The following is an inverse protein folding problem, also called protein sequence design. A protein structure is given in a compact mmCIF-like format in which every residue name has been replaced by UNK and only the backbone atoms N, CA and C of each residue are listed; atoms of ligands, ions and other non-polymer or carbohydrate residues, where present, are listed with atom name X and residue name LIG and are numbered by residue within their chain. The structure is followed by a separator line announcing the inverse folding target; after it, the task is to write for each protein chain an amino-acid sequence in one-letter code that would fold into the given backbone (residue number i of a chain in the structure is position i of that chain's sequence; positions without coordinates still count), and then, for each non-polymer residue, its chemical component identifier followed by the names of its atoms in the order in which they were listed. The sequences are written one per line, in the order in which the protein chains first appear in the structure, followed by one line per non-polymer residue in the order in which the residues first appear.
data_IF_577486468221
#
_entry.id   IF_577486468221
#
_cell.length_a   1.000
_cell.length_b   1.000
_cell.length_c   1.000
_cell.angle_alpha   90.00
_cell.angle_beta   90.00
_cell.angle_gamma   90.00
#
_symmetry.space_group_name_H-M   'P 1'
#
loop_
_entity.id
_entity.type
_entity.pdbx_description
1 polymer ?
#
# COMPACT_ATOMS: atom_id res chain seq x y z
N UNK A 1 -22.85 30.61 19.75
CA UNK A 1 -21.77 29.78 19.04
C UNK A 1 -21.48 28.30 18.33
N UNK A 2 -21.40 28.46 16.87
CA UNK A 2 -22.16 27.41 16.44
C UNK A 2 -20.65 26.15 16.75
N UNK A 3 -20.55 25.23 17.14
CA UNK A 3 -19.60 24.47 17.49
C UNK A 3 -18.99 23.90 16.21
N UNK A 4 -17.16 24.16 16.17
CA UNK A 4 -16.61 23.51 15.74
C UNK A 4 -16.89 22.31 15.35
N UNK A 5 -17.26 21.63 14.21
CA UNK A 5 -17.30 20.41 14.33
C UNK A 5 -16.19 20.44 13.11
N UNK A 6 -14.80 20.24 13.84
CA UNK A 6 -13.83 19.19 12.87
C UNK A 6 -13.99 18.67 12.14
N UNK A 7 -14.43 19.00 10.58
CA UNK A 7 -14.44 17.78 9.93
C UNK A 7 -13.90 16.85 9.34
N UNK A 8 -14.31 15.51 9.65
CA UNK A 8 -13.30 14.45 9.83
C UNK A 8 -12.46 14.36 8.56
N UNK A 9 -10.97 14.55 8.34
CA UNK A 9 -10.46 14.68 7.05
C UNK A 9 -10.40 12.83 6.37
N UNK A 10 -10.48 13.18 5.50
CA UNK A 10 -10.35 11.81 4.66
C UNK A 10 -9.00 11.40 4.99
N UNK A 11 -8.55 10.27 4.48
CA UNK A 11 -7.82 9.39 3.84
C UNK A 11 -7.02 9.67 2.36
N UNK A 12 -6.47 10.22 1.74
CA UNK A 12 -6.16 9.98 0.03
C UNK A 12 -5.13 8.98 0.10
N UNK A 13 -5.51 7.54 -0.73
CA UNK A 13 -5.34 6.08 -1.23
C UNK A 13 -4.73 6.65 -2.55
N UNK A 14 -3.67 6.42 -3.17
CA UNK A 14 -2.72 6.82 -3.94
C UNK A 14 -2.21 5.61 -4.92
N UNK A 15 -2.38 4.80 -5.67
CA UNK A 15 -1.87 3.89 -6.21
C UNK A 15 -2.73 2.83 -7.16
N UNK A 16 -2.84 1.68 -6.90
CA UNK A 16 -3.19 0.54 -8.19
C UNK A 16 -3.78 -0.16 -7.72
N UNK A 17 -5.08 -0.53 -8.67
CA UNK A 17 -6.03 -1.33 -8.33
C UNK A 17 -6.85 -2.63 -9.63
N UNK A 18 -5.85 -3.80 -9.22
CA UNK A 18 -5.68 -5.09 -10.51
C UNK A 18 -6.81 -6.05 -10.40
N UNK A 19 -6.35 -6.62 -11.35
CA UNK A 19 -7.40 -7.84 -11.04
C UNK A 19 -6.15 -9.06 -10.60
N UNK A 20 -6.19 -9.52 -9.28
CA UNK A 20 -5.52 -11.07 -9.10
C UNK A 20 -6.26 -11.93 -9.54
N UNK A 21 -4.91 -12.73 -10.11
CA UNK A 21 -5.38 -14.04 -10.60
C UNK A 21 -5.22 -14.93 -9.76
N UNK A 22 -5.36 -15.34 -8.86
CA UNK A 22 -4.99 -16.45 -7.96
C UNK A 22 -5.28 -17.81 -8.66
N UNK A 23 -3.86 -18.18 -8.37
CA UNK A 23 -3.73 -19.64 -9.44
C UNK A 23 -3.04 -20.69 -8.44
N UNK A 24 -3.69 -22.32 -8.41
CA UNK A 24 -3.17 -23.13 -7.22
C UNK A 24 -2.56 -24.24 -8.31
N UNK A 25 -1.55 -24.30 -7.81
CA UNK A 25 -0.57 -25.35 -8.42
C UNK A 25 -0.16 -26.69 -7.27
N UNK A 26 0.14 -27.53 -7.98
CA UNK A 26 1.19 -28.13 -6.62
C UNK A 26 2.28 -27.61 -6.68
N UNK A 27 3.00 -27.68 -7.56
CA UNK A 27 4.62 -26.93 -7.61
C UNK A 27 4.78 -26.20 -8.95
N UNK A 28 5.48 -25.05 -9.03
CA UNK A 28 5.59 -24.20 -9.90
C UNK A 28 6.46 -25.18 -11.66
N UNK A 29 5.95 -24.78 -12.79
CA UNK A 29 6.95 -25.43 -13.70
C UNK A 29 7.97 -25.24 -13.96
N UNK A 30 9.10 -26.12 -13.79
CA UNK A 30 10.77 -25.56 -14.78
C UNK A 30 10.50 -25.27 -16.29
N UNK A 31 11.26 -24.75 -16.56
CA UNK A 31 11.29 -24.42 -17.86
C UNK A 31 10.62 -25.80 -19.04
N UNK A 32 9.64 -25.43 -20.03
CA UNK A 32 9.44 -26.83 -20.96
C UNK A 32 8.67 -28.03 -20.36
N UNK A 33 8.09 -26.97 -19.07
CA UNK A 33 7.49 -28.37 -18.83
C UNK A 33 5.60 -28.10 -18.67
N UNK A 34 4.98 -28.95 -18.60
CA UNK A 34 3.47 -28.42 -18.96
C UNK A 34 2.22 -29.04 -17.80
N UNK A 35 1.44 -28.11 -17.04
CA UNK A 35 1.21 -28.61 -15.93
C UNK A 35 -0.01 -28.08 -15.92
N UNK A 36 -0.93 -28.90 -15.19
CA UNK A 36 -2.86 -28.76 -14.84
C UNK A 36 -2.49 -27.96 -13.79
N UNK A 37 -3.81 -26.66 -13.63
CA UNK A 37 -3.97 -25.94 -12.40
C UNK A 37 -5.10 -26.49 -12.18
N UNK A 38 -5.06 -26.67 -10.28
CA UNK A 38 -5.67 -27.01 -9.51
C UNK A 38 -6.71 -26.45 -9.72
N UNK A 39 -7.05 -25.03 -9.57
CA UNK A 39 -8.19 -24.23 -9.40
C UNK A 39 -7.43 -22.80 -9.70
N UNK A 40 -8.90 -21.94 -10.44
CA UNK A 40 -8.45 -20.36 -10.99
C UNK A 40 -9.14 -19.32 -10.21
N UNK A 41 -8.99 -18.22 -9.32
CA UNK A 41 -10.21 -17.04 -9.05
C UNK A 41 -9.55 -16.45 -9.15
N UNK A 42 -10.64 -14.98 -9.68
CA UNK A 42 -10.11 -13.32 -9.97
C UNK A 42 -10.72 -12.49 -8.72
N UNK A 43 -10.01 -12.12 -8.02
CA UNK A 43 -10.25 -10.92 -7.08
C UNK A 43 -9.69 -9.79 -6.95
N UNK A 44 -10.31 -8.21 -6.52
CA UNK A 44 -9.29 -7.63 -6.72
C UNK A 44 -8.28 -7.59 -5.79
N UNK A 45 -7.14 -7.05 -6.16
CA UNK A 45 -5.70 -6.66 -5.70
C UNK A 45 -5.70 -5.29 -6.28
N UNK A 46 -4.05 -5.27 -5.93
CA UNK A 46 -3.43 -3.85 -5.53
C UNK A 46 -3.22 -3.03 -4.40
N UNK A 47 -2.27 -2.57 -4.17
CA UNK A 47 -1.68 -2.20 -2.54
C UNK A 47 -2.89 -1.03 -2.37
N UNK A 48 -3.08 -0.33 -3.11
CA UNK A 48 -3.71 1.24 -3.02
C UNK A 48 -5.11 0.25 -2.50
N UNK A 49 -5.87 -0.48 -3.71
CA UNK A 49 -7.58 -1.11 -3.36
C UNK A 49 -7.30 -1.42 -1.59
N UNK A 50 -6.20 -2.74 -1.18
CA UNK A 50 -6.16 -2.80 -0.07
C UNK A 50 -6.32 -2.36 0.72
N UNK A 51 -5.34 -1.96 1.01
CA UNK A 51 -5.46 -0.56 2.05
C UNK A 51 -6.55 0.39 2.02
N UNK A 52 -7.33 0.28 1.02
CA UNK A 52 -8.73 1.73 0.98
C UNK A 52 -9.84 0.95 1.73
N UNK A 53 -9.48 -0.70 1.10
CA UNK A 53 -10.97 -1.85 1.85
C UNK A 53 -11.03 -1.90 3.14
N UNK A 54 -9.17 -1.46 3.66
CA UNK A 54 -9.00 -1.52 5.09
C UNK A 54 -9.82 -0.84 6.07
N UNK A 55 -9.20 0.69 5.23
CA UNK A 55 -9.99 2.12 5.85
C UNK A 55 -11.20 1.83 5.95
N UNK A 56 -12.25 1.16 5.44
CA UNK A 56 -13.38 1.13 4.73
C UNK A 56 -14.11 0.39 6.18
N UNK A 57 -13.25 -0.80 6.51
CA UNK A 57 -13.36 -1.53 7.56
C UNK A 57 -13.50 -0.92 9.03
N UNK A 58 -12.47 -0.01 9.10
CA UNK A 58 -12.41 0.71 10.09
C UNK A 58 -13.47 1.98 10.15
N UNK A 59 -14.38 1.86 9.13
CA UNK A 59 -15.56 3.18 8.82
C UNK A 59 -14.79 4.52 9.19
N UNK A 60 -13.65 4.84 8.23
CA UNK A 60 -12.96 6.13 8.06
C UNK A 60 -13.12 6.49 7.05
N UNK A 61 -13.48 7.98 6.59
CA UNK A 61 -13.48 8.72 5.04
C UNK A 61 -12.55 8.41 4.52
N UNK A 62 -12.38 7.81 2.88
CA UNK A 62 -11.31 7.64 1.97
C UNK A 62 -11.89 8.01 0.52
N UNK A 63 -10.69 8.83 -0.09
CA UNK A 63 -10.95 8.92 -1.27
C UNK A 63 -9.59 7.33 -2.14
N UNK A 64 -10.04 6.60 -2.84
CA UNK A 64 -9.53 5.69 -3.78
C UNK A 64 -8.82 6.41 -5.21
N UNK A 65 -7.59 7.17 -5.38
CA UNK A 65 -7.34 7.55 -6.31
C UNK A 65 -6.31 6.58 -7.46
N UNK A 66 -6.91 5.93 -7.74
CA UNK A 66 -6.78 5.27 -9.08
C UNK A 66 -6.97 4.55 -10.06
N UNK A 67 -6.17 4.85 -11.76
CA UNK A 67 -6.68 4.31 -12.26
C UNK A 67 -7.09 3.49 -13.14
N UNK A 68 -7.80 3.21 -13.53
CA UNK A 68 -8.55 2.37 -14.10
C UNK A 68 -8.21 1.99 -15.43
N UNK A 69 -7.68 1.21 -16.29
CA UNK A 69 -7.55 1.16 -17.52
C UNK A 69 -8.37 0.48 -18.27
N UNK A 70 -8.54 0.50 -19.46
CA UNK A 70 -9.45 -0.62 -20.92
C UNK A 70 -9.16 -1.83 -20.64
N UNK A 71 -9.94 -2.38 -21.39
CA UNK A 71 -10.21 -4.15 -21.29
C UNK A 71 -10.58 -4.94 -20.77
N UNK A 72 -10.23 -6.34 -20.73
CA UNK A 72 -10.70 -7.49 -20.05
C UNK A 72 -10.56 -7.19 -18.19
N UNK A 73 -9.40 -6.43 -17.98
CA UNK A 73 -9.03 -6.12 -16.58
C UNK A 73 -9.52 -5.22 -15.87
N UNK A 74 -9.84 -4.06 -16.83
CA UNK A 74 -10.15 -3.12 -16.32
C UNK A 74 -11.45 -3.02 -16.22
N UNK A 75 -12.56 -4.06 -16.97
CA UNK A 75 -14.01 -4.16 -17.24
C UNK A 75 -13.97 -5.15 -15.79
N UNK A 76 -13.40 -6.11 -15.47
CA UNK A 76 -13.57 -6.69 -14.38
C UNK A 76 -13.14 -5.54 -13.21
N UNK A 77 -11.99 -4.55 -13.23
CA UNK A 77 -11.93 -3.76 -11.56
C UNK A 77 -12.92 -3.07 -11.75
N UNK A 78 -13.33 -2.42 -12.60
CA UNK A 78 -14.60 -1.68 -12.79
C UNK A 78 -15.61 -1.80 -12.12
N UNK A 79 -16.44 -2.95 -12.74
CA UNK A 79 -17.52 -3.89 -12.50
C UNK A 79 -17.36 -3.89 -10.58
N UNK A 80 -16.24 -4.48 -10.00
CA UNK A 80 -16.11 -5.35 -8.80
C UNK A 80 -15.94 -3.94 -7.98
N UNK A 81 -15.11 -2.73 -8.61
CA UNK A 81 -15.53 -1.39 -7.66
C UNK A 81 -17.11 -1.00 -7.65
N UNK A 82 -17.56 -0.84 -8.67
CA UNK A 82 -18.96 -0.44 -8.90
C UNK A 82 -20.18 -1.09 -7.84
N UNK A 83 -19.52 -2.47 -7.93
CA UNK A 83 -20.35 -3.21 -6.85
C UNK A 83 -20.29 -3.07 -5.27
N UNK A 84 -19.28 -2.41 -4.85
CA UNK A 84 -18.79 -2.08 -3.89
C UNK A 84 -19.01 -0.19 -3.90
N UNK A 85 -19.67 0.56 -4.66
CA UNK A 85 -19.87 1.71 -4.35
C UNK A 85 -18.65 2.60 -4.15
N UNK A 86 -17.93 1.74 -4.60
CA UNK A 86 -15.93 2.45 -4.76
C UNK A 86 -15.91 3.76 -5.90
N UNK A 87 -15.66 4.55 -5.85
CA UNK A 87 -15.56 5.15 -7.28
C UNK A 87 -14.24 6.05 -7.31
N UNK A 88 -13.32 5.76 -7.80
CA UNK A 88 -12.20 6.85 -8.62
C UNK A 88 -12.39 7.89 -9.06
N UNK A 89 -11.82 9.27 -8.72
CA UNK A 89 -12.22 10.42 -9.04
C UNK A 89 -11.08 10.63 -10.54
N UNK A 90 -10.00 9.48 -10.73
CA UNK A 90 -9.37 9.41 -12.16
C UNK A 90 -10.52 9.19 -13.62
N UNK A 91 -9.57 9.91 -14.46
CA UNK A 91 -10.67 9.36 -15.40
C UNK A 91 -10.02 8.24 -15.81
N UNK A 92 -11.01 7.62 -16.72
CA UNK A 92 -10.38 6.27 -17.57
C UNK A 92 -9.63 6.24 -18.08
N UNK A 93 -8.32 5.88 -18.78
CA UNK A 93 -7.08 5.95 -19.53
C UNK A 93 -7.53 5.30 -20.44
N UNK A 94 -6.62 5.47 -21.41
CA UNK A 94 -7.02 4.85 -22.95
C UNK A 94 -6.32 3.45 -23.05
N UNK A 95 -5.05 3.85 -21.99
CA UNK A 95 -4.37 2.12 -21.91
C UNK A 95 -5.17 1.17 -21.24
N UNK A 96 -5.04 -0.02 -21.36
CA UNK A 96 -5.46 -1.74 -20.68
C UNK A 96 -4.82 -1.82 -19.47
N UNK A 97 -5.69 -2.12 -17.91
CA UNK A 97 -5.50 -2.32 -17.04
C UNK A 97 -4.41 -3.45 -16.53
N UNK A 98 -3.71 -3.68 -16.02
CA UNK A 98 -2.53 -4.69 -15.89
C UNK A 98 -3.18 -5.79 -15.39
N UNK A 99 -2.45 -6.88 -14.33
CA UNK A 99 -3.11 -7.99 -13.78
C UNK A 99 -1.95 -8.46 -13.09
N UNK A 100 -2.26 -8.69 -12.06
CA UNK A 100 -0.87 -9.99 -11.44
C UNK A 100 -1.58 -11.14 -11.12
N UNK A 101 -0.95 -12.28 -11.58
CA UNK A 101 -0.75 -13.65 -11.77
C UNK A 101 0.14 -13.77 -10.39
N UNK A 102 -1.24 -14.93 -8.93
CA UNK A 102 -0.83 -14.94 -8.09
C UNK A 102 -0.43 -16.49 -8.46
N UNK A 103 0.23 -17.32 -8.00
CA UNK A 103 0.53 -18.81 -8.12
C UNK A 103 1.12 -19.12 -6.93
N UNK A 104 0.04 -20.08 -6.32
CA UNK A 104 -0.31 -20.68 -5.08
C UNK A 104 0.44 -21.85 -4.63
N UNK A 105 1.26 -22.56 -4.34
CA UNK A 105 1.84 -23.86 -4.04
C UNK A 105 1.31 -24.63 -3.14
N UNK A 106 1.33 -26.08 -3.78
CA UNK A 106 0.77 -26.62 -2.03
C UNK A 106 1.37 -26.69 -0.55
N UNK A 107 2.88 -26.04 -0.75
CA UNK A 107 3.55 -25.92 0.15
C UNK A 107 3.05 -24.81 1.16
N UNK A 108 2.27 -24.40 0.51
CA UNK A 108 1.31 -22.75 0.76
C UNK A 108 2.81 -21.31 0.29
N UNK A 109 4.05 -21.48 -0.18
CA UNK A 109 4.85 -20.77 -1.25
C UNK A 109 3.72 -19.86 -2.44
N UNK A 110 4.10 -18.40 -2.78
CA UNK A 110 3.51 -17.88 -3.53
C UNK A 110 4.86 -17.34 -4.43
N UNK A 111 4.32 -17.36 -5.55
CA UNK A 111 5.12 -16.30 -6.61
C UNK A 111 4.36 -15.51 -7.71
N UNK A 112 4.64 -14.63 -8.04
CA UNK A 112 4.08 -12.92 -8.31
C UNK A 112 4.37 -13.04 -9.60
N UNK A 113 3.70 -12.87 -10.33
CA UNK A 113 4.12 -12.02 -12.31
C UNK A 113 3.02 -11.50 -12.38
N UNK A 114 3.49 -10.18 -12.74
CA UNK A 114 2.72 -8.71 -12.54
C UNK A 114 2.83 -8.19 -13.97
N UNK A 115 1.95 -7.80 -14.66
CA UNK A 115 1.65 -7.04 -15.96
C UNK A 115 1.48 -5.67 -15.65
N UNK A 116 1.63 -4.72 -15.60
CA UNK A 116 1.64 -3.38 -15.14
C UNK A 116 1.14 -2.68 -16.24
N UNK A 117 0.06 -2.12 -16.72
CA UNK A 117 -1.07 -1.53 -17.09
C UNK A 117 -1.24 0.28 -16.68
N UNK A 118 -2.53 0.45 -17.20
CA UNK A 118 -2.73 1.83 -16.58
C UNK A 118 -2.68 2.45 -15.27
N UNK A 119 -3.02 1.14 -14.67
CA UNK A 119 -3.01 1.55 -13.05
C UNK A 119 -1.72 1.94 -12.74
N UNK A 120 -1.07 2.25 -12.95
CA UNK A 120 0.62 2.48 -12.86
C UNK A 120 0.98 3.97 -13.76
N UNK A 121 0.32 3.94 -14.21
CA UNK A 121 0.25 5.53 -15.10
C UNK A 121 -0.11 6.55 -14.40
N UNK A 122 0.41 7.79 -14.00
CA UNK A 122 -0.42 8.81 -13.64
C UNK A 122 -0.14 10.37 -14.15
N UNK A 123 -0.93 10.83 -14.73
CA UNK A 123 -0.96 11.92 -15.75
C UNK A 123 -1.49 13.36 -14.18
N UNK A 124 -0.54 14.17 -14.44
CA UNK A 124 -0.42 15.56 -13.52
C UNK A 124 -1.95 16.13 -13.50
N UNK A 125 -2.73 16.50 -14.87
CA UNK A 125 -3.95 17.05 -14.39
C UNK A 125 -4.81 16.14 -14.11
N UNK A 126 -4.77 14.75 -13.84
CA UNK A 126 -5.91 14.23 -12.81
C UNK A 126 -6.32 14.63 -11.37
N UNK A 127 -4.74 15.23 -11.19
CA UNK A 127 -4.58 15.39 -9.77
C UNK A 127 -5.59 17.14 -9.19
N UNK A 128 -5.63 17.88 -10.29
CA UNK A 128 -6.92 19.15 -9.79
C UNK A 128 -8.36 18.79 -9.80
N UNK A 129 -8.24 17.35 -9.57
CA UNK A 129 -9.56 17.48 -8.87
C UNK A 129 -9.82 16.83 -7.46
N UNK A 130 -8.25 16.92 -7.31
CA UNK A 130 -8.48 17.14 -5.26
C UNK A 130 -8.37 18.37 -5.06
N UNK A 131 -9.27 17.79 -3.43
CA UNK A 131 -8.65 19.27 -2.84
C UNK A 131 -8.04 18.51 -1.79
N UNK A 132 -6.31 19.07 -1.45
CA UNK A 132 -5.83 18.50 -0.49
C UNK A 132 -5.64 18.98 0.78
N UNK A 133 -6.85 20.02 1.09
CA UNK A 133 -7.09 20.70 2.48
C UNK A 133 -8.20 19.31 3.16
N UNK A 134 -8.98 18.27 2.34
CA UNK A 134 -9.39 17.34 2.56
C UNK A 134 -9.01 16.38 3.60
N UNK A 135 -7.71 16.09 3.09
CA UNK A 135 -7.28 14.85 3.40
C UNK A 135 -5.98 14.99 4.64
N UNK A 136 -6.20 14.25 5.60
CA UNK A 136 -4.59 14.26 6.77
C UNK A 136 -4.09 13.57 6.81
N UNK A 137 -3.71 12.68 5.38
CA UNK A 137 -2.54 11.49 5.03
C UNK A 137 -3.11 11.19 3.59
N UNK A 138 -1.83 11.15 3.14
CA UNK A 138 -2.01 10.38 1.66
C UNK A 138 -1.35 9.30 1.47
N UNK A 139 -1.62 8.24 1.22
CA UNK A 139 -1.16 6.70 1.22
C UNK A 139 -0.01 6.54 -0.08
N UNK A 140 1.08 6.21 -0.43
CA UNK A 140 1.20 5.64 -1.61
C UNK A 140 2.64 4.20 -1.38
N UNK A 141 2.73 3.56 -2.48
CA UNK A 141 3.37 3.02 -2.91
C UNK A 141 4.42 2.71 -3.39
N UNK A 142 5.45 1.88 -3.25
CA UNK A 142 6.68 2.00 -3.85
C UNK A 142 6.56 1.48 -5.07
N UNK A 143 5.73 0.05 -5.72
CA UNK A 143 5.51 -0.16 -7.24
C UNK A 143 5.43 1.35 -8.12
N UNK A 144 4.24 2.28 -7.33
CA UNK A 144 3.58 3.14 -8.45
C UNK A 144 4.87 4.19 -8.92
N UNK A 145 5.75 4.18 -7.49
CA UNK A 145 6.76 5.53 -7.47
C UNK A 145 8.20 4.93 -8.20
N UNK A 146 7.92 3.03 -8.18
CA UNK A 146 9.41 2.89 -9.33
C UNK A 146 8.92 3.08 -10.75
N UNK A 147 7.60 3.20 -10.82
CA UNK A 147 7.33 2.88 -12.65
C UNK A 147 7.16 4.42 -13.31
N UNK A 148 7.31 5.00 -14.38
CA UNK A 148 7.44 5.80 -15.11
C UNK A 148 6.94 7.38 -14.80
N UNK A 149 5.60 7.20 -13.78
CA UNK A 149 5.34 7.98 -13.81
C UNK A 149 4.81 8.33 -12.21
N UNK A 150 6.17 8.10 -11.67
CA UNK A 150 6.02 7.89 -10.01
C UNK A 150 6.22 9.56 -9.76
N UNK A 151 7.36 10.35 -10.27
CA UNK A 151 7.62 11.84 -10.17
C UNK A 151 6.49 12.65 -9.92
N UNK A 152 4.84 11.96 -10.85
CA UNK A 152 3.90 13.22 -11.11
C UNK A 152 3.43 12.65 -9.77
N UNK A 153 3.38 11.88 -8.98
CA UNK A 153 2.61 11.79 -7.75
C UNK A 153 3.33 12.58 -6.82
N UNK A 154 4.98 12.23 -7.09
CA UNK A 154 5.83 12.59 -5.60
C UNK A 154 5.38 15.04 -6.12
N UNK A 155 5.61 14.99 -7.27
CA UNK A 155 4.82 16.54 -7.44
C UNK A 155 3.80 17.13 -6.62
N UNK A 156 2.81 16.14 -7.11
CA UNK A 156 1.40 16.28 -6.64
C UNK A 156 1.65 16.91 -5.02
N UNK A 157 2.38 15.33 -4.04
CA UNK A 157 2.44 15.48 -3.22
C UNK A 157 3.57 17.12 -2.12
N UNK A 158 4.70 16.90 -3.22
CA UNK A 158 5.30 18.43 -2.89
C UNK A 158 4.55 19.55 -2.51
N UNK A 159 3.24 19.86 -3.14
CA UNK A 159 2.78 20.60 -3.41
C UNK A 159 1.35 20.64 -2.38
N UNK A 160 0.76 19.92 -2.01
CA UNK A 160 -0.16 19.31 -1.32
C UNK A 160 -0.50 19.30 0.21
N UNK A 161 1.10 19.37 0.88
CA UNK A 161 1.09 18.77 2.14
C UNK A 161 0.83 18.38 2.69
N UNK A 162 -0.20 17.14 1.92
CA UNK A 162 -0.41 16.09 2.61
C UNK A 162 0.35 15.59 3.25
N UNK A 163 0.23 15.09 4.68
CA UNK A 163 1.50 14.33 5.44
C UNK A 163 1.50 12.92 4.43
N UNK A 164 2.05 12.39 4.16
CA UNK A 164 2.31 11.52 3.62
C UNK A 164 2.99 10.04 4.52
N UNK A 165 2.00 8.80 4.07
CA UNK A 165 2.49 7.33 4.30
C UNK A 165 3.06 6.42 3.25
N UNK A 166 4.12 6.06 3.13
CA UNK A 166 4.84 5.41 2.43
C UNK A 166 5.24 3.99 2.99
N UNK A 167 4.65 3.41 1.63
CA UNK A 167 5.25 1.60 1.61
C UNK A 167 5.33 1.47 0.70
N UNK A 168 6.85 1.24 0.84
CA UNK A 168 7.63 1.17 -0.55
C UNK A 168 8.05 -0.36 -1.20
N UNK A 169 7.93 -1.40 0.10
CA UNK A 169 7.55 -2.49 -0.04
C UNK A 169 8.89 -3.62 -0.84
N UNK A 170 8.77 -4.87 -1.42
CA UNK A 170 9.91 -5.04 -1.79
C UNK A 170 10.67 -4.90 -2.90
N UNK A 171 10.57 -3.94 -3.15
CA UNK A 171 11.09 -3.11 -4.45
C UNK A 171 11.80 -1.73 -4.21
N UNK A 172 12.34 -1.47 -2.97
CA UNK A 172 12.57 0.19 -2.51
C UNK A 172 13.74 0.11 -2.94
N UNK A 173 14.76 -0.71 -3.17
CA UNK A 173 16.03 -0.46 -3.46
C UNK A 173 16.01 -0.41 -5.04
N UNK A 174 14.65 -0.11 -6.07
CA UNK A 174 14.64 -0.13 -7.29
C UNK A 174 13.91 1.25 -7.35
N UNK A 175 13.58 1.63 -6.55
CA UNK A 175 13.38 3.42 -6.69
C UNK A 175 14.12 3.79 -6.99
N UNK A 176 14.46 5.25 -7.99
CA UNK A 176 15.30 6.09 -8.40
C UNK A 176 15.26 7.10 -7.31
N UNK A 177 16.64 7.13 -7.09
CA UNK A 177 17.27 7.45 -5.94
C UNK A 177 17.01 9.04 -5.73
N UNK A 178 16.62 10.12 -6.78
CA UNK A 178 16.35 11.31 -6.52
C UNK A 178 14.85 11.58 -5.82
N UNK A 179 14.45 10.60 -6.86
CA UNK A 179 12.96 10.32 -6.34
C UNK A 179 12.83 9.75 -5.01
N UNK A 180 13.40 9.20 -4.20
CA UNK A 180 13.49 8.53 -3.02
C UNK A 180 13.59 9.77 -2.00
N UNK A 181 14.81 10.10 -2.63
CA UNK A 181 15.50 11.63 -1.04
C UNK A 181 14.21 12.34 -1.72
N UNK A 182 13.38 13.19 -2.44
CA UNK A 182 12.42 13.72 -2.64
C UNK A 182 11.46 13.03 -1.95
N UNK A 183 11.11 12.35 -2.08
CA UNK A 183 9.60 11.74 -1.07
C UNK A 183 10.79 11.56 0.62
N UNK A 184 11.59 11.35 0.94
CA UNK A 184 12.28 11.50 2.12
C UNK A 184 12.24 12.65 2.97
N UNK A 185 11.86 14.09 1.86
CA UNK A 185 12.30 15.20 2.44
C UNK A 185 10.65 15.98 2.70
N UNK A 186 10.09 15.16 2.39
CA UNK A 186 8.57 15.19 2.72
C UNK A 186 7.94 14.68 3.74
N UNK A 187 9.19 14.12 4.60
CA UNK A 187 8.87 13.54 6.05
C UNK A 187 7.91 12.59 6.14
N UNK A 188 7.65 11.15 5.71
CA UNK A 188 6.36 9.77 5.20
C UNK A 188 6.51 9.43 6.86
N UNK A 189 5.63 9.53 7.11
CA UNK A 189 5.81 7.93 7.91
C UNK A 189 6.18 6.96 6.81
N UNK A 190 7.35 6.24 7.64
CA UNK A 190 7.29 4.37 6.63
C UNK A 190 6.91 3.33 7.01
N UNK A 191 6.37 2.67 6.43
CA UNK A 191 5.63 1.15 6.51
C UNK A 191 6.34 0.59 6.10
N UNK A 192 6.99 -0.38 6.52
CA UNK A 192 8.05 -1.60 6.15
C UNK A 192 8.08 -2.56 6.61
N UNK A 193 8.44 -4.24 6.21
CA UNK A 193 9.10 -5.04 7.00
C UNK A 193 10.19 -5.03 7.40
N UNK A 194 10.60 -6.08 8.29
CA UNK A 194 11.98 -6.75 8.49
C UNK A 194 13.16 -6.40 7.48
N UNK A 195 12.93 -7.65 6.64
CA UNK A 195 13.71 -7.60 5.75
C UNK A 195 13.63 -6.47 4.77
N UNK A 196 12.53 -5.46 4.76
CA UNK A 196 12.67 -4.37 3.79
C UNK A 196 13.69 -3.69 4.37
N UNK A 197 13.59 -3.17 5.74
CA UNK A 197 13.92 -1.94 6.36
C UNK A 197 15.42 -2.60 6.50
N UNK A 198 15.79 -3.38 7.06
CA UNK A 198 17.34 -4.02 6.84
C UNK A 198 17.92 -3.88 6.21
N UNK A 199 17.58 -4.36 4.80
CA UNK A 199 18.02 -4.83 3.31
C UNK A 199 18.69 -3.12 3.06
N UNK A 200 17.60 -2.11 3.06
CA UNK A 200 17.66 -1.00 2.61
C UNK A 200 18.55 -0.49 3.31
N UNK A 201 19.00 -0.35 4.79
CA UNK A 201 19.77 0.31 5.43
C UNK A 201 20.86 0.08 5.81
N UNK A 202 21.12 -1.23 5.17
CA UNK A 202 22.42 -2.34 5.04
C UNK A 202 22.35 -2.62 7.16
N UNK A 203 21.61 -2.81 7.80
CA UNK A 203 21.97 -2.77 9.15
C UNK A 203 21.55 -4.33 9.71
N UNK A 204 21.60 -4.91 10.44
CA UNK A 204 21.82 -6.58 11.44
C UNK A 204 20.58 -6.51 12.17
N UNK A 205 19.96 -5.56 12.82
CA UNK A 205 19.00 -5.50 13.16
C UNK A 205 17.96 -4.31 12.95
N UNK A 206 16.62 -4.82 13.42
CA UNK A 206 15.24 -3.99 13.66
C UNK A 206 15.31 -2.61 13.65
N UNK A 207 16.05 -2.46 15.57
CA UNK A 207 16.19 -0.99 15.49
C UNK A 207 17.02 -0.25 15.20
N UNK A 208 18.40 -0.50 15.22
CA UNK A 208 19.48 -0.04 14.21
C UNK A 208 18.94 0.40 13.07
N UNK A 209 18.23 -0.09 11.99
CA UNK A 209 17.21 0.08 10.84
C UNK A 209 16.16 1.22 11.25
N UNK A 210 15.50 1.00 11.92
CA UNK A 210 14.32 2.11 12.40
C UNK A 210 15.02 3.12 12.27
N UNK A 211 16.16 2.99 13.41
CA UNK A 211 17.12 4.35 13.50
C UNK A 211 17.31 5.36 12.40
N UNK A 212 18.25 4.52 11.22
CA UNK A 212 18.96 4.66 10.36
C UNK A 212 18.14 5.28 9.38
N UNK A 213 16.43 4.67 9.48
CA UNK A 213 15.58 5.41 8.18
C UNK A 213 14.81 6.58 8.82
N UNK A 214 15.17 6.77 10.19
CA UNK A 214 13.98 7.63 10.97
C UNK A 214 15.20 8.66 10.53
N UNK A 215 16.61 8.73 10.63
CA UNK A 215 17.25 10.07 10.60
C UNK A 215 17.51 10.32 9.07
N UNK A 216 17.05 9.55 7.82
CA UNK A 216 17.09 10.05 6.66
C UNK A 216 15.75 10.58 5.97
N UNK A 217 14.72 10.12 7.31
CA UNK A 217 13.30 10.86 7.16
C UNK A 217 12.54 12.09 7.98
N UNK A 218 13.31 12.45 8.82
CA UNK A 218 13.03 12.40 9.98
C UNK A 218 11.62 12.41 10.90
N UNK A 219 11.31 11.15 10.67
CA UNK A 219 9.08 10.73 10.99
C UNK A 219 9.30 9.13 11.17
N UNK A 220 8.11 8.84 11.84
CA UNK A 220 8.03 7.19 12.09
C UNK A 220 7.93 6.65 11.65
N UNK A 221 9.14 5.54 11.35
CA UNK A 221 9.02 4.45 11.09
C UNK A 221 8.13 3.67 11.42
N UNK A 222 7.48 2.53 10.85
CA UNK A 222 6.78 1.24 11.13
C UNK A 222 7.47 0.27 10.54
N UNK A 223 7.59 -0.88 11.76
CA UNK A 223 7.78 -2.33 11.08
C UNK A 223 7.15 -3.16 11.37
N UNK A 224 6.66 -3.96 10.31
CA UNK A 224 6.12 -5.56 9.99
C UNK A 224 7.03 -6.35 10.83
N UNK A 225 6.46 -7.42 11.78
CA UNK A 225 7.73 -8.14 11.94
C UNK A 225 7.08 -9.99 12.19
N UNK A 226 5.47 -10.05 11.43
CA UNK A 226 4.84 -11.42 10.81
C UNK A 226 4.38 -11.59 12.27
N UNK A 227 4.52 -12.74 12.90
CA UNK A 227 3.96 -13.91 14.06
C UNK A 227 4.49 -12.72 14.91
N UNK A 228 5.48 -12.16 15.51
CA UNK A 228 5.82 -11.46 16.58
C UNK A 228 5.01 -9.86 16.57
N UNK A 229 4.57 -9.30 15.55
CA UNK A 229 3.59 -8.29 15.47
C UNK A 229 4.04 -6.91 14.77
N UNK A 230 4.59 -5.96 15.20
CA UNK A 230 4.94 -4.54 14.59
C UNK A 230 5.82 -3.90 15.62
N UNK A 231 6.75 -3.33 15.27
CA UNK A 231 7.38 -1.94 15.89
C UNK A 231 7.42 -0.50 15.42
N UNK A 232 7.33 0.54 15.58
CA UNK A 232 7.81 1.64 15.40
C UNK A 232 9.07 2.11 16.33
N UNK A 233 9.33 3.38 15.56
CA UNK A 233 10.76 4.42 15.86
C UNK A 233 9.91 5.52 15.71
N UNK A 234 10.12 6.82 17.01
CA UNK A 234 9.85 7.90 15.89
C UNK A 234 10.39 8.84 16.81
N UNK A 235 11.74 8.40 16.70
CA UNK A 235 12.44 9.62 16.86
C UNK A 235 12.99 9.76 18.29
N UNK A 236 12.59 8.79 19.13
CA UNK A 236 12.77 8.99 20.63
C UNK A 236 12.55 7.20 21.30
N UNK A 237 11.58 7.02 21.03
CA UNK A 237 11.11 4.99 21.58
C UNK A 237 11.41 4.52 20.38
N UNK A 238 11.52 3.47 20.66
CA UNK A 238 11.76 2.21 19.97
C UNK A 238 11.04 1.13 20.56
N UNK A 239 9.48 1.08 20.51
CA UNK A 239 8.37 0.42 20.65
C UNK A 239 8.12 -0.79 19.65
N UNK A 240 7.65 -2.09 20.71
CA UNK A 240 7.40 -2.94 20.28
C UNK A 240 6.09 -3.43 20.85
N UNK A 241 5.52 -4.16 19.55
CA UNK A 241 3.64 -4.67 20.01
C UNK A 241 3.90 -5.63 19.95
N UNK A 242 2.97 -6.30 20.12
CA UNK A 242 2.95 -7.96 19.80
C UNK A 242 1.83 -8.08 18.98
N UNK A 243 2.09 -9.30 18.50
CA UNK A 243 0.50 -9.65 17.63
C UNK A 243 -0.60 -10.59 18.17
N UNK A 244 -1.74 -9.95 17.85
CA UNK A 244 -2.47 -10.78 17.96
C UNK A 244 -2.78 -12.43 17.38
N UNK A 245 -2.59 -13.40 18.32
CA UNK A 245 -2.63 -15.07 17.66
C UNK A 245 -4.27 -14.94 17.22
N UNK A 246 -3.85 -15.12 15.70
CA UNK A 246 -5.16 -15.56 14.87
C UNK A 246 -5.69 -17.41 15.01
N UNK A 247 -7.02 -17.16 15.17
CA UNK A 247 -7.84 -18.62 15.40
C UNK A 247 -7.40 -19.23 14.44
N UNK A 248 -7.20 -18.91 12.78
CA UNK A 248 -6.66 -19.61 11.56
C UNK A 248 -5.58 -18.63 10.40
N UNK A 249 -4.80 -19.41 10.42
CA UNK A 249 -4.34 -18.08 9.08
C UNK A 249 -4.90 -18.95 7.58
N UNK A 250 -5.96 -17.79 6.86
CA UNK A 250 -6.34 -18.51 5.83
C UNK A 250 -5.63 -18.30 4.37
N UNK A 251 -5.10 -17.06 4.63
CA UNK A 251 -4.09 -16.49 3.91
C UNK A 251 -3.44 -15.03 4.22
N UNK A 252 -2.31 -14.55 3.49
CA UNK A 252 -1.51 -13.90 3.87
C UNK A 252 -1.10 -12.72 3.13
N UNK A 253 -1.55 -12.69 1.47
CA UNK A 253 -1.78 -12.02 0.29
C UNK A 253 -2.31 -10.32 1.35
N UNK A 254 -1.50 -9.18 0.88
CA UNK A 254 -1.78 -8.18 1.26
C UNK A 254 -2.35 -7.71 3.10
N UNK A 255 -1.36 -8.89 3.89
CA UNK A 255 -1.24 -8.55 5.24
C UNK A 255 -0.37 -7.20 5.45
N UNK A 256 0.33 -6.65 4.65
CA UNK A 256 1.02 -5.29 4.85
C UNK A 256 0.06 -4.20 4.44
N UNK A 257 -0.21 -4.23 3.37
CA UNK A 257 -1.58 -3.24 2.81
C UNK A 257 -2.14 -3.27 4.18
N UNK A 258 -2.96 -4.25 4.62
CA UNK A 258 -4.25 -4.32 5.33
C UNK A 258 -3.97 -3.90 6.86
N UNK A 259 -2.75 -3.75 7.41
CA UNK A 259 -1.62 -3.61 8.20
C UNK A 259 -1.59 -2.10 8.23
N UNK A 260 -1.00 -1.54 7.22
CA UNK A 260 -0.69 -0.22 6.37
C UNK A 260 -1.71 0.87 7.03
N UNK A 261 -3.55 -0.24 6.32
CA UNK A 261 -4.75 0.65 5.89
C UNK A 261 -5.52 0.64 7.72
N UNK A 262 -4.86 -0.05 8.55
CA UNK A 262 -5.29 -0.31 9.80
C UNK A 262 -4.95 0.79 10.47
N UNK A 263 -3.90 0.96 10.47
CA UNK A 263 -2.54 1.90 11.10
C UNK A 263 -3.15 3.14 11.00
N UNK A 264 -3.52 3.64 9.24
CA UNK A 264 -3.77 4.71 8.91
C UNK A 264 -5.45 5.20 9.46
N UNK A 265 -6.02 4.54 9.32
CA UNK A 265 -7.35 4.39 9.84
C UNK A 265 -7.48 4.39 11.57
N UNK A 266 -6.61 3.94 12.24
CA UNK A 266 -6.44 4.13 13.42
C UNK A 266 -6.03 5.71 13.98
N UNK A 267 -5.06 6.16 13.14
CA UNK A 267 -4.10 7.57 13.49
C UNK A 267 -5.42 8.35 12.71
N UNK A 268 -5.76 8.45 11.79
CA UNK A 268 -7.21 9.40 11.32
C UNK A 268 -7.89 9.39 12.37
N UNK A 269 -8.05 8.59 12.80
CA UNK A 269 -9.25 8.51 14.39
C UNK A 269 -8.81 9.84 16.05
N UNK A 270 -7.01 9.70 15.55
CA UNK A 270 -6.66 10.60 16.60
C UNK A 270 -5.98 9.23 17.40
N UNK A 271 -6.00 8.21 17.41
CA UNK A 271 -5.65 7.25 18.53
C UNK A 271 -3.88 7.36 18.48
N UNK A 272 -3.29 7.05 19.37
CA UNK A 272 -1.79 7.03 19.61
C UNK A 272 -0.82 5.97 18.76
N UNK A 273 -0.16 6.27 18.51
CA UNK A 273 0.81 4.97 17.51
C UNK A 273 0.56 3.45 17.82
N UNK A 274 0.80 3.35 19.33
CA UNK A 274 1.17 1.83 19.92
C UNK A 274 -0.63 1.47 20.12
N UNK A 275 -1.80 2.12 20.28
CA UNK A 275 -2.56 1.84 19.99
C UNK A 275 -3.14 1.43 18.14
N UNK A 276 -2.68 1.86 17.92
CA UNK A 276 -3.11 2.02 16.36
C UNK A 276 -2.42 0.24 15.91
N UNK A 277 -1.41 0.10 16.10
CA UNK A 277 -0.37 -0.96 15.90
C UNK A 277 -1.26 -2.29 16.68
N UNK A 278 -1.53 -1.99 17.61
CA UNK A 278 -2.26 -3.10 18.76
C UNK A 278 -3.38 -3.46 17.93
N UNK A 279 -4.29 -2.74 17.12
CA UNK A 279 -5.29 -2.86 16.83
C UNK A 279 -5.32 -3.20 15.33
N UNK A 280 -3.94 -3.29 14.21
CA UNK A 280 -3.64 -3.47 13.25
C UNK A 280 -2.83 -4.71 13.19
N UNK A 281 -2.29 -5.49 14.06
CA UNK A 281 -1.67 -6.38 15.00
C UNK A 281 -2.96 -7.64 14.87
#
# INVERSE_FOLDING_TARGET
MPGNSSEKKEILVIGSTVADIIINVNVLPTTAQDIHVKSQTTSLGGCAYNVSAMIDLFGVPYTLFSPVGKGMYGDFVRKELDARGIISPVPTPENENGCCYCFVEESGERTFISYHGAEYLFEKEWFDVLNPDRFSYAYICGLEIEDKTGDVIVDFLEKSKIKPVFAPGPRIDKIDKNLMERIFALHPIVHLNEDEVTRYTETADIESASMALFDMTGETVIVTTGEKGSCYYDGKDFVRVAAVKPERIVDTIGAGDGHCGAVLACLAKGLRLDEALAKAN
#
